data_IF_502877782495
#
_entry.id   IF_502877782495
#
_cell.length_a   1.000
_cell.length_b   1.000
_cell.length_c   1.000
_cell.angle_alpha   90.00
_cell.angle_beta   90.00
_cell.angle_gamma   90.00
#
_symmetry.space_group_name_H-M   'P 1'
#
loop_
_entity.id
_entity.type
_entity.pdbx_description
1 polymer ?
#
# COMPACT_ATOMS: atom_id res chain seq x y z
N UNK A 1 -18.79 4.46 51.88
CA UNK A 1 -19.46 4.15 50.60
C UNK A 1 -18.28 4.93 49.74
N UNK A 2 -17.88 4.28 48.58
CA UNK A 2 -16.95 3.85 47.56
C UNK A 2 -17.71 4.75 46.36
N UNK A 3 -17.11 5.58 46.08
CA UNK A 3 -17.10 6.56 44.67
C UNK A 3 -16.31 5.73 43.56
N UNK A 4 -17.06 4.94 42.92
CA UNK A 4 -16.72 3.88 41.78
C UNK A 4 -15.62 4.29 40.58
N UNK A 5 -14.47 4.17 40.40
CA UNK A 5 -13.43 4.16 39.63
C UNK A 5 -13.98 3.84 38.00
N UNK A 6 -15.14 4.11 37.44
CA UNK A 6 -15.68 4.11 36.60
C UNK A 6 -15.33 5.08 35.60
N UNK A 7 -15.09 6.43 36.13
CA UNK A 7 -15.11 7.67 35.40
C UNK A 7 -13.77 7.63 34.62
N UNK A 8 -12.63 7.02 34.73
CA UNK A 8 -11.55 7.47 33.97
C UNK A 8 -11.56 6.48 32.89
N UNK A 9 -12.27 5.24 33.08
CA UNK A 9 -12.69 4.11 32.19
C UNK A 9 -13.86 4.35 30.90
N UNK A 10 -14.76 5.11 31.35
CA UNK A 10 -15.82 5.72 30.55
C UNK A 10 -14.91 6.84 29.37
N UNK A 11 -14.62 7.89 30.27
CA UNK A 11 -13.42 8.73 29.56
C UNK A 11 -12.62 8.38 28.54
N UNK A 12 -12.01 7.61 28.85
CA UNK A 12 -10.99 7.06 28.14
C UNK A 12 -11.68 6.10 26.40
N UNK A 13 -13.17 5.61 26.94
CA UNK A 13 -13.89 5.36 26.03
C UNK A 13 -14.39 6.13 25.12
N UNK A 14 -14.76 7.21 25.64
CA UNK A 14 -15.29 8.85 25.36
C UNK A 14 -14.00 9.22 24.39
N UNK A 15 -13.01 9.51 25.02
CA UNK A 15 -11.80 9.94 24.03
C UNK A 15 -11.68 9.30 23.05
N UNK A 16 -11.43 8.00 22.93
CA UNK A 16 -11.18 6.85 21.69
C UNK A 16 -12.69 7.11 20.49
N UNK A 17 -13.91 7.31 21.39
CA UNK A 17 -14.94 7.23 20.49
C UNK A 17 -14.91 8.44 19.64
N UNK A 18 -14.59 9.38 19.95
CA UNK A 18 -14.06 10.40 19.70
C UNK A 18 -13.64 11.00 18.54
N UNK A 19 -12.19 9.83 18.75
CA UNK A 19 -11.32 10.24 17.81
C UNK A 19 -11.17 9.01 16.62
N UNK A 20 -12.19 7.81 16.94
CA UNK A 20 -12.43 7.29 16.20
C UNK A 20 -13.81 7.30 14.72
N UNK A 21 -14.69 8.38 15.65
CA UNK A 21 -15.77 8.33 14.61
C UNK A 21 -16.16 9.90 14.20
N UNK A 22 -15.60 10.87 14.99
CA UNK A 22 -15.13 12.22 14.58
C UNK A 22 -13.91 12.32 13.07
N UNK A 23 -14.06 12.37 12.08
CA UNK A 23 -13.07 12.81 10.85
C UNK A 23 -11.87 12.43 11.06
N UNK A 24 -10.91 12.20 10.53
CA UNK A 24 -9.48 12.01 11.19
C UNK A 24 -8.60 13.25 11.33
N UNK A 25 -9.29 14.32 10.78
CA UNK A 25 -8.25 15.18 11.07
C UNK A 25 -8.63 15.73 12.57
N UNK A 26 -9.80 15.41 13.68
CA UNK A 26 -10.02 16.22 14.77
C UNK A 26 -9.05 14.88 15.34
N UNK A 27 -9.22 13.45 15.13
CA UNK A 27 -8.40 13.05 16.06
C UNK A 27 -7.08 13.33 16.08
N UNK A 28 -6.43 13.99 14.73
CA UNK A 28 -5.31 14.51 14.46
C UNK A 28 -4.62 15.71 15.50
N UNK A 29 -5.63 16.67 15.47
CA UNK A 29 -5.50 17.39 15.92
C UNK A 29 -6.14 17.30 17.92
N UNK A 30 -6.33 16.62 18.37
CA UNK A 30 -6.46 16.41 19.76
C UNK A 30 -5.02 15.51 20.32
N UNK A 31 -4.66 14.96 19.20
CA UNK A 31 -3.28 13.83 19.42
C UNK A 31 -2.38 15.06 19.30
N UNK A 32 -2.28 16.14 18.62
CA UNK A 32 -1.26 16.89 18.56
C UNK A 32 -1.52 17.91 19.71
N UNK A 33 -2.27 18.20 20.39
CA UNK A 33 -2.72 18.86 21.91
C UNK A 33 -2.39 18.67 22.72
N UNK A 34 -2.42 17.26 22.59
CA UNK A 34 -2.45 16.05 24.13
C UNK A 34 -0.39 16.31 24.14
N UNK A 35 -0.13 15.71 22.94
CA UNK A 35 1.41 15.64 22.96
C UNK A 35 2.15 17.08 23.10
N UNK A 36 1.83 18.19 23.07
CA UNK A 36 2.30 19.45 22.95
C UNK A 36 1.73 19.48 24.40
N UNK A 37 0.72 19.78 24.81
CA UNK A 37 0.44 19.85 26.42
C UNK A 37 1.34 18.73 27.60
N UNK A 38 1.52 17.19 26.79
CA UNK A 38 2.78 16.77 28.05
C UNK A 38 4.01 16.98 27.63
N UNK A 39 4.43 17.38 26.23
CA UNK A 39 5.75 18.30 26.34
C UNK A 39 5.84 19.25 27.15
N UNK A 40 5.07 20.67 27.42
CA UNK A 40 4.77 21.99 28.41
C UNK A 40 4.64 21.19 29.62
N UNK A 41 4.10 20.39 30.03
CA UNK A 41 4.01 19.92 31.44
C UNK A 41 5.16 19.36 31.73
N UNK A 42 6.05 18.43 30.66
CA UNK A 42 7.07 17.58 31.02
C UNK A 42 8.68 18.26 31.36
N UNK A 43 8.34 19.50 30.33
CA UNK A 43 9.42 20.54 30.54
C UNK A 43 9.14 21.51 32.03
N UNK A 44 8.31 21.61 32.64
CA UNK A 44 7.50 22.19 33.62
C UNK A 44 7.97 21.24 34.74
N UNK A 45 8.50 22.17 35.79
CA UNK A 45 9.49 21.20 37.26
C UNK A 45 7.46 20.92 38.25
N UNK A 46 6.57 21.26 37.73
CA UNK A 46 5.76 21.13 38.22
C UNK A 46 5.33 19.45 39.22
N UNK A 47 5.09 19.88 39.90
CA UNK A 47 4.77 18.66 41.01
C UNK A 47 3.39 18.01 41.16
N UNK A 48 3.34 16.83 40.47
CA UNK A 48 1.98 16.48 39.66
C UNK A 48 1.92 15.43 38.84
N UNK A 49 0.46 14.37 39.13
CA UNK A 49 0.51 13.00 37.94
C UNK A 49 -0.09 14.08 36.57
N UNK A 50 -0.03 14.74 36.31
CA UNK A 50 -0.78 15.50 35.17
C UNK A 50 0.30 14.90 34.07
N UNK A 51 1.59 14.44 33.97
CA UNK A 51 2.19 13.82 33.05
C UNK A 51 2.21 12.52 32.84
N UNK A 52 1.65 11.72 33.99
CA UNK A 52 1.51 10.00 34.46
C UNK A 52 0.36 10.00 33.39
N UNK A 53 -0.37 11.17 34.12
CA UNK A 53 -2.27 10.84 33.31
C UNK A 53 -2.13 11.26 31.86
N UNK A 54 -1.20 12.12 31.41
CA UNK A 54 -1.46 12.73 29.45
C UNK A 54 -0.72 11.08 28.96
N UNK A 55 0.55 10.67 29.71
CA UNK A 55 1.51 9.79 28.95
C UNK A 55 0.29 8.73 28.84
N UNK A 56 -0.78 8.47 30.05
CA UNK A 56 -1.47 6.88 30.08
C UNK A 56 -2.66 7.25 29.05
N UNK A 57 -3.01 8.50 28.75
CA UNK A 57 -3.55 9.04 27.80
C UNK A 57 -3.49 8.45 26.20
N UNK A 58 -1.93 9.09 25.74
CA UNK A 58 -1.21 8.60 24.76
C UNK A 58 -1.40 7.08 24.77
N UNK A 59 -0.97 6.68 25.41
CA UNK A 59 -0.91 5.05 25.52
C UNK A 59 -2.10 4.23 25.00
N UNK A 60 -3.07 4.60 25.51
CA UNK A 60 -4.43 4.40 25.81
C UNK A 60 -4.95 4.47 23.91
N UNK A 61 -4.54 5.53 23.46
CA UNK A 61 -4.87 5.54 21.57
C UNK A 61 -4.13 4.55 21.08
N UNK A 62 -3.25 4.42 21.18
CA UNK A 62 -2.15 3.35 20.77
C UNK A 62 -3.03 2.32 20.94
N UNK A 63 -3.31 1.42 22.35
CA UNK A 63 -3.89 0.47 22.19
C UNK A 63 -5.37 0.54 21.55
N UNK A 64 -5.89 1.23 21.48
CA UNK A 64 -6.87 1.49 20.60
C UNK A 64 -6.56 1.35 19.11
N UNK A 65 -4.94 1.53 18.59
CA UNK A 65 -5.13 1.91 17.23
C UNK A 65 -5.77 2.92 16.56
N UNK A 66 -5.54 3.85 17.35
CA UNK A 66 -5.76 5.46 16.70
C UNK A 66 -4.21 6.17 16.06
N UNK A 67 -3.13 5.62 16.75
CA UNK A 67 -1.71 6.05 16.80
C UNK A 67 -0.62 4.73 16.66
N UNK A 68 0.62 4.74 15.68
CA UNK A 68 1.08 4.06 15.53
C UNK A 68 2.25 3.34 16.49
N UNK A 69 3.17 2.62 16.64
CA UNK A 69 3.85 2.30 17.65
C UNK A 69 5.31 3.10 17.56
N UNK A 70 4.94 4.03 16.53
CA UNK A 70 6.69 4.90 16.16
C UNK A 70 6.39 6.07 17.19
N UNK A 71 5.34 7.06 17.75
CA UNK A 71 4.81 7.56 18.59
C UNK A 71 5.76 7.28 19.82
N UNK A 72 5.28 6.11 20.42
CA UNK A 72 5.51 5.61 21.65
C UNK A 72 6.87 5.32 21.51
N UNK A 73 8.02 4.41 20.57
CA UNK A 73 9.07 4.44 20.40
C UNK A 73 10.04 5.96 20.49
N UNK A 74 9.40 7.17 19.73
CA UNK A 74 9.73 8.35 20.40
C UNK A 74 10.05 8.61 21.78
N UNK A 75 8.98 8.46 22.02
CA UNK A 75 8.84 9.26 23.41
C UNK A 75 9.73 8.16 24.63
N UNK A 76 9.57 7.09 24.39
CA UNK A 76 10.39 6.17 25.01
C UNK A 76 12.21 6.66 24.99
N UNK A 77 12.38 6.55 23.79
CA UNK A 77 13.20 7.57 23.41
C UNK A 77 14.15 8.38 24.20
N UNK A 78 13.17 9.34 23.73
CA UNK A 78 13.62 10.78 24.17
C UNK A 78 14.08 10.52 26.09
N UNK A 79 12.84 9.84 27.20
CA UNK A 79 12.82 9.37 28.33
C UNK A 79 14.19 8.62 28.45
N UNK A 80 14.69 8.33 27.79
CA UNK A 80 15.91 7.21 27.70
C UNK A 80 16.73 8.12 27.96
N UNK A 81 16.93 9.41 26.79
CA UNK A 81 17.82 9.92 26.47
C UNK A 81 18.37 10.93 27.39
N UNK A 82 17.13 11.25 28.55
CA UNK A 82 17.51 12.12 29.58
C UNK A 82 17.74 11.21 31.25
N UNK A 83 17.17 10.66 31.03
CA UNK A 83 17.40 9.11 31.66
C UNK A 83 17.32 9.62 33.69
N UNK A 84 16.33 10.71 33.87
CA UNK A 84 16.42 11.13 35.16
C UNK A 84 15.11 10.53 36.13
N UNK A 85 14.86 10.41 37.03
CA UNK A 85 14.22 9.82 38.31
C UNK A 85 12.71 9.73 38.16
N UNK A 86 12.10 11.27 37.33
CA UNK A 86 10.80 11.14 37.10
C UNK A 86 11.11 10.29 35.67
N UNK A 87 11.88 10.16 34.38
CA UNK A 87 12.23 9.67 33.59
C UNK A 87 11.91 8.49 33.69
N UNK A 88 12.36 7.59 34.74
CA UNK A 88 12.17 6.31 34.59
C UNK A 88 10.81 5.98 35.18
N UNK A 89 10.38 6.38 36.32
CA UNK A 89 8.74 6.70 36.46
C UNK A 89 7.67 7.10 35.36
N UNK A 90 7.89 7.84 34.07
CA UNK A 90 7.24 7.51 32.99
C UNK A 90 7.57 6.43 32.02
N UNK A 91 8.54 6.12 32.16
CA UNK A 91 9.20 4.80 31.68
C UNK A 91 8.35 3.78 31.98
N UNK A 92 8.40 3.16 33.46
CA UNK A 92 7.98 2.11 33.81
C UNK A 92 6.25 2.09 33.54
N UNK A 93 5.59 3.26 33.98
CA UNK A 93 4.46 3.60 33.62
C UNK A 93 3.70 3.49 32.09
N UNK A 94 4.75 3.89 30.95
CA UNK A 94 4.08 3.61 29.44
C UNK A 94 4.19 1.99 29.14
N UNK A 95 5.64 1.44 29.95
CA UNK A 95 5.84 -0.09 29.59
C UNK A 95 4.52 -0.97 29.91
N UNK A 96 4.65 -0.67 31.35
CA UNK A 96 2.85 -1.64 31.66
C UNK A 96 1.85 -1.02 30.72
N UNK A 97 1.38 -0.01 30.49
CA UNK A 97 0.21 0.16 29.40
C UNK A 97 0.12 -0.64 28.16
N UNK A 98 1.82 -0.43 27.88
CA UNK A 98 1.80 -0.94 26.18
C UNK A 98 2.62 -1.78 25.77
N UNK A 99 3.48 -2.23 26.92
CA UNK A 99 5.06 -3.21 26.45
C UNK A 99 4.72 -4.52 25.88
N UNK A 100 3.64 -4.73 26.23
CA UNK A 100 3.37 -5.79 25.43
C UNK A 100 2.55 -5.74 23.81
N UNK A 101 1.66 -5.45 23.71
CA UNK A 101 1.55 -4.67 22.22
C UNK A 101 2.46 -3.90 21.48
N UNK A 102 3.18 -3.19 21.71
CA UNK A 102 4.32 -3.05 21.11
C UNK A 102 5.56 -4.47 21.06
N UNK A 103 5.76 -5.41 21.98
CA UNK A 103 6.45 -6.32 21.85
C UNK A 103 5.78 -6.94 20.45
N UNK A 104 4.50 -6.83 20.54
CA UNK A 104 3.65 -7.99 19.09
C UNK A 104 3.81 -7.18 18.42
N UNK A 105 4.06 -5.74 17.77
CA UNK A 105 4.45 -5.13 16.80
C UNK A 105 5.87 -5.34 16.10
N UNK A 106 6.94 -4.95 17.49
CA UNK A 106 8.02 -4.94 17.05
C UNK A 106 8.82 -4.85 17.98
N UNK A 107 9.20 -6.53 17.79
CA UNK A 107 10.02 -7.08 19.00
C UNK A 107 11.36 -6.83 19.03
N UNK A 108 12.11 -6.17 17.63
CA UNK A 108 13.19 -5.48 17.43
C UNK A 108 13.51 -4.44 18.21
N UNK A 109 12.32 -3.40 17.59
CA UNK A 109 12.61 -1.73 18.26
C UNK A 109 12.79 -2.04 20.17
N UNK A 110 11.79 -2.92 20.25
CA UNK A 110 12.19 -3.19 21.86
C UNK A 110 12.99 -3.91 22.69
N UNK A 111 13.84 -4.69 21.81
CA UNK A 111 15.32 -5.19 22.34
C UNK A 111 16.37 -4.29 21.73
N UNK A 112 15.92 -3.34 20.78
CA UNK A 112 16.97 -1.99 20.87
C UNK A 112 16.91 -1.20 22.13
N UNK A 113 15.55 -0.74 22.40
CA UNK A 113 15.36 -0.13 23.34
C UNK A 113 16.21 -0.67 24.59
N UNK A 114 15.91 -1.88 24.94
CA UNK A 114 16.15 -2.39 26.09
C UNK A 114 17.96 -2.42 26.41
N UNK A 115 18.55 -2.67 25.54
CA UNK A 115 20.07 -2.72 25.34
C UNK A 115 20.37 -1.12 25.45
N UNK A 116 20.05 -0.38 24.50
CA UNK A 116 19.85 1.54 24.85
C UNK A 116 19.89 1.62 26.29
N UNK A 117 19.02 1.23 27.14
CA UNK A 117 18.60 1.36 28.41
C UNK A 117 19.84 0.79 29.07
N UNK A 118 20.34 -0.70 29.40
CA UNK A 118 21.12 -1.23 29.70
C UNK A 118 22.31 -0.43 29.53
N UNK A 119 23.29 -0.27 28.42
CA UNK A 119 23.80 0.97 27.56
C UNK A 119 24.28 1.74 29.00
N UNK A 120 23.03 2.54 29.09
CA UNK A 120 22.92 3.79 29.75
C UNK A 120 22.69 3.64 31.08
N UNK A 121 22.31 2.89 31.58
CA UNK A 121 22.28 2.53 33.16
C UNK A 121 23.61 2.02 33.32
N UNK A 122 24.50 1.40 32.96
CA UNK A 122 26.07 1.07 32.74
C UNK A 122 26.68 2.04 32.81
N UNK A 123 26.61 3.02 32.01
CA UNK A 123 27.34 3.88 31.47
C UNK A 123 27.58 5.19 33.17
N UNK A 124 26.00 5.48 33.71
CA UNK A 124 26.16 6.09 34.41
C UNK A 124 26.44 5.14 36.65
N UNK A 125 27.29 4.67 36.19
CA UNK A 125 28.25 4.08 37.53
C UNK A 125 27.32 3.85 38.20
N UNK A 126 27.40 3.34 39.38
CA UNK A 126 27.38 2.31 40.78
C UNK A 126 25.95 2.99 41.48
N UNK A 127 26.20 4.67 41.60
CA UNK A 127 25.25 5.28 41.99
C UNK A 127 23.48 5.25 41.74
N UNK A 128 23.86 4.92 39.95
CA UNK A 128 22.20 4.67 39.58
C UNK A 128 21.93 2.62 39.86
N UNK A 129 22.46 2.05 39.82
CA UNK A 129 23.09 0.45 39.83
C UNK A 129 21.98 0.05 41.70
N UNK A 130 22.18 1.21 42.19
CA UNK A 130 21.87 0.95 43.55
C UNK A 130 20.38 1.46 43.95
N UNK A 131 19.75 1.72 42.81
CA UNK A 131 18.23 2.92 42.90
C UNK A 131 17.21 1.78 42.50
N UNK A 132 16.74 1.01 43.74
CA UNK A 132 15.72 0.21 43.08
C UNK A 132 14.58 0.01 42.63
N UNK A 133 14.08 1.00 41.55
CA UNK A 133 13.79 1.84 40.88
C UNK A 133 14.15 1.11 39.49
N UNK A 134 15.29 1.68 39.47
CA UNK A 134 15.99 1.47 37.84
C UNK A 134 16.37 0.09 37.79
N UNK A 135 16.54 -1.15 38.95
CA UNK A 135 16.47 -2.28 39.17
C UNK A 135 15.27 -2.61 38.71
N UNK A 136 14.72 -2.40 38.82
CA UNK A 136 12.62 -2.40 39.09
C UNK A 136 12.14 -2.53 37.29
N UNK A 137 12.92 -1.25 36.80
CA UNK A 137 12.20 -0.92 35.73
C UNK A 137 13.43 -2.07 34.57
N UNK A 138 14.57 -2.30 34.82
CA UNK A 138 15.31 -3.30 33.99
C UNK A 138 14.81 -4.67 34.37
N UNK A 139 14.04 -5.15 35.33
CA UNK A 139 13.23 -6.38 35.57
C UNK A 139 12.16 -6.46 34.71
N UNK A 140 11.07 -5.29 34.46
CA UNK A 140 10.01 -5.38 34.11
C UNK A 140 10.31 -5.40 32.25
N UNK A 141 10.90 -4.61 32.12
CA UNK A 141 12.12 -4.89 30.35
C UNK A 141 12.57 -6.30 29.96
N UNK A 142 13.27 -6.78 30.96
CA UNK A 142 13.59 -8.19 30.54
C UNK A 142 12.38 -9.12 31.13
N UNK A 143 11.32 -8.74 31.85
CA UNK A 143 10.40 -9.80 31.97
C UNK A 143 9.54 -9.55 30.46
N UNK A 144 9.43 -7.93 30.04
CA UNK A 144 8.31 -8.25 28.53
C UNK A 144 9.32 -8.43 27.53
N UNK A 145 10.84 -8.44 27.66
CA UNK A 145 11.75 -9.60 26.48
C UNK A 145 11.64 -10.86 26.25
N UNK A 146 11.32 -11.31 27.42
CA UNK A 146 11.36 -13.03 27.78
C UNK A 146 9.87 -13.25 27.64
N UNK A 147 8.24 -12.10 27.69
CA UNK A 147 7.05 -12.42 27.73
C UNK A 147 6.72 -12.79 28.42
N UNK A 148 7.20 -12.56 29.63
CA UNK A 148 6.64 -13.90 31.17
C UNK A 148 5.36 -12.31 31.75
N UNK A 149 4.37 -12.63 31.48
CA UNK A 149 3.54 -10.97 31.35
C UNK A 149 3.06 -11.22 33.26
N UNK A 150 3.09 -12.53 34.11
CA UNK A 150 2.96 -12.57 34.85
C UNK A 150 3.99 -11.77 36.60
N UNK A 151 5.00 -11.38 35.44
CA UNK A 151 6.18 -10.69 36.11
C UNK A 151 5.91 -9.32 36.38
N UNK A 152 4.93 -8.72 35.56
CA UNK A 152 4.28 -7.54 35.93
C UNK A 152 3.45 -6.67 36.79
N UNK A 153 3.25 -6.48 37.53
CA UNK A 153 2.40 -5.71 38.58
C UNK A 153 1.02 -5.23 38.12
N UNK A 154 0.13 -5.42 38.28
CA UNK A 154 -1.09 -5.00 37.47
C UNK A 154 -1.29 -4.85 36.09
N UNK A 155 -0.33 -5.58 35.72
CA UNK A 155 -1.11 -6.29 33.78
C UNK A 155 -2.68 -7.10 33.79
N UNK A 156 -3.63 -6.60 33.61
CA UNK A 156 -4.38 -7.29 33.26
C UNK A 156 -4.94 -6.74 31.77
N UNK A 157 -4.71 -7.44 30.43
CA UNK A 157 -5.10 -7.31 29.33
C UNK A 157 -7.04 -7.08 29.20
N UNK A 158 -7.39 -7.83 29.76
CA UNK A 158 -9.12 -7.86 29.52
C UNK A 158 -10.09 -6.77 29.50
N UNK A 159 -9.67 -5.60 30.42
CA UNK A 159 -10.47 -4.88 30.34
C UNK A 159 -10.51 -3.71 28.62
N UNK A 160 -9.33 -3.48 28.54
CA UNK A 160 -8.92 -3.11 27.47
C UNK A 160 -8.78 -3.87 25.87
N UNK A 161 -9.38 -5.37 26.57
CA UNK A 161 -9.65 -6.18 25.22
C UNK A 161 -10.96 -6.20 24.89
N UNK A 162 -11.80 -6.35 26.12
CA UNK A 162 -13.52 -5.96 26.07
C UNK A 162 -14.31 -4.63 25.49
N UNK A 163 -13.28 -3.59 26.15
CA UNK A 163 -13.21 -2.45 25.06
C UNK A 163 -13.32 -2.40 23.70
N UNK A 164 -12.55 -2.88 23.27
CA UNK A 164 -11.34 -3.39 22.03
C UNK A 164 -12.89 -3.90 21.18
N UNK A 165 -13.58 -4.92 21.64
CA UNK A 165 -14.64 -5.65 21.15
C UNK A 165 -15.73 -5.00 20.68
N UNK A 166 -16.27 -4.27 21.87
CA UNK A 166 -17.22 -3.24 21.94
C UNK A 166 -17.26 -2.31 20.89
N UNK A 167 -15.65 -1.90 20.71
CA UNK A 167 -15.72 -0.95 19.66
C UNK A 167 -16.00 -1.12 18.04
N UNK A 168 -14.98 -2.16 18.31
CA UNK A 168 -15.08 -3.20 16.59
C UNK A 168 -16.99 -3.27 16.82
N UNK A 169 -17.28 -3.81 17.39
CA UNK A 169 -19.29 -4.00 17.32
C UNK A 169 -19.97 -2.58 16.76
N UNK A 170 -19.53 -1.58 17.78
CA UNK A 170 -20.16 -0.67 17.11
C UNK A 170 -19.95 0.64 15.68
N UNK A 171 -18.56 -0.24 15.50
CA UNK A 171 -17.80 0.68 14.22
C UNK A 171 -18.28 -0.19 13.14
N UNK A 172 -19.20 -1.16 12.81
CA UNK A 172 -19.67 -2.09 11.89
C UNK A 172 -19.45 -2.24 10.21
N UNK A 173 -18.98 -0.64 9.58
CA UNK A 173 -18.96 -1.08 8.65
C UNK A 173 -17.08 -0.31 8.11
N UNK A 174 -17.09 0.25 9.47
CA UNK A 174 -14.86 0.56 8.66
C UNK A 174 -13.92 -0.39 8.55
N UNK A 175 -13.64 -1.17 7.55
CA UNK A 175 -12.90 -2.07 7.07
C UNK A 175 -11.36 -1.70 7.63
N UNK A 176 -10.90 -2.37 8.41
CA UNK A 176 -9.79 -1.85 8.83
C UNK A 176 -9.14 -1.64 10.26
N UNK A 177 -9.52 -1.32 10.87
CA UNK A 177 -8.68 -1.05 13.02
C UNK A 177 -7.17 -1.11 12.89
N UNK A 178 -6.54 -1.76 12.15
CA UNK A 178 -5.26 -1.89 11.93
C UNK A 178 -4.24 -0.51 10.46
N UNK A 179 -5.00 -0.50 9.55
CA UNK A 179 -4.71 0.40 8.49
C UNK A 179 -4.52 1.46 8.46
N UNK A 180 -5.76 2.10 9.17
CA UNK A 180 -6.37 3.50 9.76
C UNK A 180 -5.16 4.20 10.61
N UNK A 181 -4.16 3.64 11.50
CA UNK A 181 -3.34 4.09 12.39
C UNK A 181 -2.62 5.22 11.92
N UNK A 182 -2.61 6.08 12.97
CA UNK A 182 -1.76 7.77 12.62
C UNK A 182 -0.73 7.49 13.15
N UNK A 183 0.62 7.26 11.57
CA UNK A 183 2.01 7.06 11.55
C UNK A 183 2.34 8.45 11.86
N UNK A 184 2.64 8.83 12.89
CA UNK A 184 3.45 10.05 13.02
C UNK A 184 4.40 9.98 14.25
N UNK A 185 5.55 10.63 13.93
CA UNK A 185 6.60 10.74 14.72
C UNK A 185 6.35 12.17 15.92
N UNK A 186 7.25 11.81 17.15
CA UNK A 186 6.69 13.02 18.03
C UNK A 186 7.25 14.64 17.71
N UNK A 187 8.62 14.12 17.36
CA UNK A 187 9.27 15.46 16.29
C UNK A 187 8.21 16.41 15.43
N UNK A 188 7.52 15.49 14.69
CA UNK A 188 6.16 16.42 14.04
C UNK A 188 5.26 16.94 14.37
N UNK A 189 4.70 16.26 15.53
CA UNK A 189 3.49 16.63 16.19
C UNK A 189 4.05 18.20 17.04
N UNK A 190 4.96 18.17 17.39
CA UNK A 190 5.81 19.29 18.36
C UNK A 190 6.25 20.88 17.24
N UNK A 191 6.38 20.10 16.35
CA UNK A 191 6.77 21.21 15.72
C UNK A 191 5.55 21.01 14.19
N UNK A 192 4.73 20.34 14.28
CA UNK A 192 3.54 21.03 13.55
C UNK A 192 3.26 22.18 12.76
N UNK A 193 3.54 23.28 13.87
CA UNK A 193 3.14 24.98 13.12
C UNK A 193 4.61 25.59 12.56
N UNK A 194 5.61 24.47 12.32
CA UNK A 194 6.49 24.67 11.00
C UNK A 194 6.83 23.72 10.59
N UNK A 195 6.62 22.08 10.68
CA UNK A 195 6.37 21.84 9.17
C UNK A 195 5.18 21.38 8.89
N UNK A 196 4.52 22.13 8.90
CA UNK A 196 2.86 22.21 8.56
C UNK A 196 1.79 20.74 9.23
N UNK A 197 0.70 21.03 9.51
CA UNK A 197 -0.06 20.29 9.71
C UNK A 197 -0.75 19.09 8.85
N UNK A 198 -0.18 17.95 9.15
CA UNK A 198 0.06 16.67 8.07
C UNK A 198 -1.28 16.04 7.62
N UNK A 199 -2.44 16.47 8.12
CA UNK A 199 -3.48 15.77 8.09
C UNK A 199 -4.64 16.91 7.95
N UNK A 200 -4.13 18.08 7.43
CA UNK A 200 -5.16 19.34 6.48
C UNK A 200 -4.36 19.87 5.08
N UNK A 201 -5.34 19.16 4.14
CA UNK A 201 -4.94 19.02 2.99
C UNK A 201 -4.76 20.48 2.40
N UNK A 202 -3.28 20.41 1.89
CA UNK A 202 -2.67 21.72 1.44
C UNK A 202 -1.52 22.63 2.40
N UNK A 203 -1.41 22.42 3.23
CA UNK A 203 -0.52 23.24 4.48
C UNK A 203 0.80 22.03 4.37
N UNK A 204 1.49 21.00 3.20
CA UNK A 204 2.50 20.51 3.31
C UNK A 204 3.88 21.49 2.76
N UNK A 205 3.62 22.50 3.14
CA UNK A 205 5.19 23.13 2.80
C UNK A 205 5.14 24.83 3.32
N UNK A 206 5.98 25.17 4.49
CA UNK A 206 6.77 25.76 5.00
C UNK A 206 7.72 26.08 5.39
N UNK A 207 8.65 25.84 4.76
CA UNK A 207 9.75 26.37 4.23
C UNK A 207 10.93 26.10 5.75
N UNK A 208 10.87 24.68 5.61
CA UNK A 208 12.09 24.73 6.89
C UNK A 208 13.72 24.25 6.44
N UNK A 209 14.60 24.57 6.02
CA UNK A 209 15.75 23.87 5.69
C UNK A 209 16.28 22.17 6.11
N UNK A 210 17.04 21.82 5.46
CA UNK A 210 17.10 20.21 5.77
C UNK A 210 18.29 20.09 6.79
N UNK A 211 17.69 19.90 7.80
CA UNK A 211 19.43 19.66 9.07
C UNK A 211 19.50 18.34 8.31
N UNK A 212 20.83 18.56 7.75
CA UNK A 212 21.40 17.40 7.40
C UNK A 212 21.97 16.14 8.88
N UNK A 213 21.34 15.07 8.82
CA UNK A 213 21.56 14.88 9.61
C UNK A 213 22.22 13.36 9.43
N UNK A 214 23.54 13.76 9.05
CA UNK A 214 24.92 12.88 9.04
C UNK A 214 24.43 11.50 10.20
N UNK A 215 24.85 10.35 9.87
CA UNK A 215 24.79 8.83 10.40
C UNK A 215 23.38 8.00 11.16
N UNK A 216 22.77 7.47 10.64
CA UNK A 216 22.51 5.56 10.99
C UNK A 216 21.42 6.05 11.38
N UNK A 217 20.35 5.61 9.90
CA UNK A 217 19.94 4.32 9.96
C UNK A 217 20.19 4.04 8.41
N UNK A 218 20.20 2.88 7.81
CA UNK A 218 20.01 2.00 6.98
C UNK A 218 18.67 1.90 5.90
N UNK A 219 18.63 2.60 5.44
CA UNK A 219 17.63 2.77 4.37
C UNK A 219 18.64 2.36 3.18
N UNK A 220 18.43 1.21 2.57
CA UNK A 220 18.96 0.72 1.34
C UNK A 220 18.60 1.87 -0.08
N UNK A 221 19.01 2.83 0.02
CA UNK A 221 19.39 3.58 -0.92
C UNK A 221 20.81 2.28 -1.58
N UNK A 222 20.33 1.61 -2.96
CA UNK A 222 20.92 0.87 -3.40
C UNK A 222 22.03 1.89 -4.10
N UNK A 223 23.16 2.14 -3.99
CA UNK A 223 24.18 3.02 -5.27
C UNK A 223 23.75 3.14 -6.23
N UNK A 224 22.54 3.49 -6.55
CA UNK A 224 22.38 3.76 -8.50
C UNK A 224 23.05 5.13 -8.45
N UNK A 225 24.59 4.66 -9.07
CA UNK A 225 25.31 5.63 -9.05
C UNK A 225 25.12 6.68 -10.39
N UNK A 226 25.55 7.50 -9.72
CA UNK A 226 25.48 8.85 -10.69
C UNK A 226 24.04 8.70 -11.52
N UNK A 227 22.84 9.38 -10.98
CA UNK A 227 21.61 9.35 -11.89
C UNK A 227 21.90 10.49 -12.89
N UNK A 228 22.35 9.91 -14.09
CA UNK A 228 22.54 11.13 -15.11
C UNK A 228 21.31 12.05 -15.15
N UNK A 229 21.38 13.81 -14.70
CA UNK A 229 20.42 14.70 -14.69
C UNK A 229 19.50 14.67 -15.98
N UNK A 230 19.71 14.14 -17.42
CA UNK A 230 19.02 13.84 -18.51
C UNK A 230 17.66 12.87 -17.83
N UNK A 231 17.98 11.89 -17.05
CA UNK A 231 16.75 10.81 -16.48
C UNK A 231 16.20 11.06 -15.88
N UNK A 232 16.24 12.22 -15.62
CA UNK A 232 16.05 12.73 -14.26
C UNK A 232 15.07 13.88 -14.55
N UNK A 233 15.30 14.63 -15.52
CA UNK A 233 14.18 15.32 -16.71
C UNK A 233 13.80 14.57 -17.23
N UNK A 234 14.28 13.68 -17.88
CA UNK A 234 12.95 12.92 -18.68
C UNK A 234 11.46 12.63 -17.19
N UNK A 235 11.84 11.75 -16.66
CA UNK A 235 11.10 11.74 -15.27
C UNK A 235 10.10 12.77 -15.39
N UNK A 236 10.85 14.31 -15.23
CA UNK A 236 9.68 15.07 -15.04
C UNK A 236 8.55 15.79 -16.07
N UNK A 237 9.18 15.80 -17.32
CA UNK A 237 8.99 15.93 -18.45
C UNK A 237 7.47 14.54 -18.44
N UNK A 238 7.81 13.36 -17.63
CA UNK A 238 6.22 12.19 -18.20
C UNK A 238 5.71 12.61 -16.87
N UNK A 239 5.56 13.85 -16.22
CA UNK A 239 4.79 13.66 -15.19
C UNK A 239 4.96 12.78 -13.87
N UNK A 240 6.77 12.93 -13.67
CA UNK A 240 6.61 11.98 -12.41
C UNK A 240 6.83 12.71 -11.08
N UNK A 241 5.32 13.59 -10.77
CA UNK A 241 5.61 14.34 -9.33
C UNK A 241 6.06 13.66 -8.33
N UNK A 242 5.81 12.44 -7.95
CA UNK A 242 5.86 11.92 -7.08
C UNK A 242 7.37 11.26 -7.03
N UNK A 243 8.45 11.18 -5.70
CA UNK A 243 9.70 10.55 -5.57
C UNK A 243 9.28 8.77 -5.85
N UNK A 244 8.22 8.28 -5.48
CA UNK A 244 8.00 7.07 -5.43
C UNK A 244 8.03 6.78 -7.13
N UNK A 245 7.46 7.57 -8.17
CA UNK A 245 7.07 7.85 -9.53
C UNK A 245 8.36 7.53 -10.26
N UNK A 246 9.77 8.60 -9.76
CA UNK A 246 10.38 9.07 -10.16
C UNK A 246 11.38 7.57 -10.24
N UNK A 247 11.68 7.03 -8.86
CA UNK A 247 12.58 6.11 -8.14
C UNK A 247 12.30 4.80 -9.23
N UNK A 248 10.84 4.32 -9.88
CA UNK A 248 10.32 3.56 -10.09
C UNK A 248 11.03 3.41 -11.29
N UNK A 249 10.45 4.97 -12.32
CA UNK A 249 11.24 4.96 -13.46
C UNK A 249 12.42 5.26 -13.88
N UNK A 250 13.47 5.74 -12.95
CA UNK A 250 14.76 5.31 -12.68
C UNK A 250 14.93 3.48 -12.56
N UNK A 251 14.59 3.43 -11.90
CA UNK A 251 15.04 1.31 -12.05
C UNK A 251 14.58 0.71 -13.48
N UNK A 252 13.30 1.25 -13.63
CA UNK A 252 12.89 1.10 -15.40
C UNK A 252 14.03 1.15 -16.39
N UNK A 253 14.54 2.36 -16.07
CA UNK A 253 15.21 3.20 -17.34
C UNK A 253 17.00 2.67 -16.79
N UNK A 254 16.99 2.02 -15.73
CA UNK A 254 18.58 1.46 -15.69
C UNK A 254 18.48 0.34 -15.45
N UNK A 255 18.14 -0.45 -15.53
CA UNK A 255 18.00 -2.03 -15.26
C UNK A 255 18.46 -2.65 -17.04
N UNK A 256 19.21 -3.75 -16.53
CA UNK A 256 19.83 -4.29 -17.65
C UNK A 256 18.51 -5.42 -18.13
N UNK A 257 17.74 -6.11 -17.65
CA UNK A 257 17.07 -7.16 -18.18
C UNK A 257 15.50 -6.98 -16.86
N UNK A 258 14.36 -7.47 -17.45
CA UNK A 258 13.19 -7.52 -16.78
C UNK A 258 13.47 -8.28 -15.46
N UNK A 259 14.04 -9.22 -15.39
CA UNK A 259 14.21 -9.91 -13.94
C UNK A 259 15.46 -9.21 -12.85
N UNK A 260 15.88 -8.05 -13.33
CA UNK A 260 17.14 -7.31 -12.60
C UNK A 260 15.87 -5.96 -12.06
N UNK A 261 15.04 -5.20 -13.43
CA UNK A 261 13.82 -4.54 -13.28
C UNK A 261 12.99 -5.21 -12.03
N UNK A 262 12.51 -6.56 -12.21
CA UNK A 262 11.84 -7.20 -11.05
C UNK A 262 12.41 -7.02 -9.83
N UNK A 263 13.23 -7.37 -9.69
CA UNK A 263 13.86 -7.72 -8.49
C UNK A 263 14.24 -6.19 -7.78
N UNK A 264 14.97 -5.40 -8.69
CA UNK A 264 14.99 -4.14 -7.96
C UNK A 264 14.19 -3.05 -7.61
N UNK A 265 12.58 -3.31 -8.30
CA UNK A 265 11.28 -2.91 -7.99
C UNK A 265 10.68 -3.47 -6.75
N UNK A 266 10.85 -4.74 -5.97
CA UNK A 266 10.44 -5.50 -5.20
C UNK A 266 11.25 -4.76 -3.91
N UNK A 267 12.79 -4.78 -4.02
CA UNK A 267 13.51 -4.23 -3.29
C UNK A 267 13.08 -2.62 -2.70
N UNK A 268 12.28 -2.11 -3.70
CA UNK A 268 11.89 -0.85 -3.33
C UNK A 268 10.70 -1.14 -1.96
N UNK A 269 10.04 -2.49 -1.55
CA UNK A 269 8.99 -2.47 -0.19
C UNK A 269 8.17 -1.14 -0.21
N UNK A 270 7.39 -0.91 -1.46
CA UNK A 270 6.16 -0.19 -1.46
C UNK A 270 5.38 -0.88 -1.14
N UNK A 271 4.31 0.14 -0.33
CA UNK A 271 3.14 -0.26 0.33
C UNK A 271 2.04 0.13 -0.12
N UNK A 272 1.10 -1.41 -0.23
CA UNK A 272 -0.77 -1.43 -0.87
C UNK A 272 -1.05 -0.60 -2.15
N UNK A 273 -1.00 0.64 -1.34
CA UNK A 273 -1.48 1.26 -2.93
C UNK A 273 -0.43 2.02 -4.01
N UNK A 274 0.86 1.75 -3.39
CA UNK A 274 2.17 2.43 -3.94
C UNK A 274 2.68 1.71 -4.78
N UNK A 275 2.46 0.31 -4.37
CA UNK A 275 2.69 -0.85 -5.18
C UNK A 275 2.00 -0.25 -6.56
N UNK A 276 1.01 -0.54 -6.65
CA UNK A 276 0.11 0.13 -7.99
C UNK A 276 0.42 0.49 -8.92
N UNK A 277 1.08 1.81 -8.66
CA UNK A 277 1.46 2.56 -9.15
C UNK A 277 3.24 2.19 -10.38
N UNK A 278 3.55 0.95 -9.72
CA UNK A 278 4.36 0.35 -10.56
C UNK A 278 3.85 -0.04 -11.94
N UNK A 279 2.62 -0.83 -11.62
CA UNK A 279 2.02 -1.19 -12.95
C UNK A 279 1.50 0.16 -13.90
N UNK A 280 1.32 1.26 -12.81
CA UNK A 280 0.62 2.24 -14.08
C UNK A 280 1.90 3.35 -14.73
N UNK A 281 2.96 2.88 -13.83
CA UNK A 281 4.34 3.26 -14.46
C UNK A 281 4.89 2.30 -15.72
N UNK A 282 4.90 1.20 -15.48
CA UNK A 282 4.84 0.22 -16.69
C UNK A 282 4.24 0.26 -17.46
N UNK A 283 3.09 0.58 -17.89
CA UNK A 283 1.76 1.09 -19.05
C UNK A 283 2.37 2.06 -19.34
N UNK A 284 2.55 2.96 -18.83
CA UNK A 284 2.79 4.50 -18.99
C UNK A 284 4.05 4.66 -19.97
N UNK A 285 5.32 4.31 -19.60
CA UNK A 285 6.42 4.11 -19.84
C UNK A 285 6.39 3.39 -21.31
N UNK A 286 5.63 2.17 -20.89
CA UNK A 286 5.36 1.20 -22.27
C UNK A 286 4.63 2.18 -24.14
N UNK A 287 3.79 2.40 -23.26
CA UNK A 287 2.84 3.62 -24.62
C UNK A 287 3.72 4.86 -24.93
N UNK A 288 5.05 5.22 -24.00
CA UNK A 288 5.86 6.26 -24.36
C UNK A 288 7.01 5.96 -25.27
N UNK A 289 7.07 4.59 -25.29
CA UNK A 289 8.37 4.57 -25.97
C UNK A 289 7.74 4.61 -28.14
N UNK A 290 8.86 5.24 -28.57
CA UNK A 290 9.10 5.27 -30.15
C UNK A 290 8.68 3.79 -30.80
N UNK A 291 9.14 2.61 -30.15
CA UNK A 291 9.28 1.77 -30.78
C UNK A 291 8.92 0.54 -29.57
N UNK A 292 7.86 -0.67 -29.80
CA UNK A 292 7.47 -1.47 -28.65
C UNK A 292 8.37 -2.15 -28.70
N UNK A 293 8.70 -2.04 -26.99
CA UNK A 293 10.09 -3.09 -26.38
C UNK A 293 9.02 -4.02 -25.49
N UNK A 294 9.42 -5.29 -25.96
CA UNK A 294 8.85 -6.73 -25.44
C UNK A 294 9.55 -6.67 -23.75
N UNK A 295 10.62 -6.10 -23.24
CA UNK A 295 10.75 -5.44 -21.80
C UNK A 295 9.43 -5.29 -20.85
N UNK A 296 8.30 -4.56 -20.77
CA UNK A 296 7.44 -3.96 -20.31
C UNK A 296 6.43 -5.07 -20.23
N UNK A 297 6.15 -5.79 -21.57
CA UNK A 297 5.67 -6.87 -21.17
C UNK A 297 5.83 -8.71 -20.44
N UNK A 298 7.35 -8.79 -20.73
CA UNK A 298 7.97 -9.67 -19.68
C UNK A 298 7.76 -9.03 -18.11
N UNK A 299 8.25 -8.05 -18.19
CA UNK A 299 8.10 -7.46 -16.45
C UNK A 299 7.10 -7.03 -16.17
N UNK A 300 5.70 -6.75 -17.21
CA UNK A 300 4.37 -6.73 -16.49
C UNK A 300 3.70 -8.42 -16.24
N UNK A 301 4.27 -9.29 -17.30
CA UNK A 301 3.80 -10.85 -17.02
C UNK A 301 4.20 -11.10 -15.49
N UNK A 302 5.18 -10.94 -15.27
CA UNK A 302 6.27 -11.68 -13.87
C UNK A 302 5.61 -10.80 -12.86
N UNK A 303 5.02 -9.46 -13.25
CA UNK A 303 4.27 -8.89 -11.48
C UNK A 303 2.85 -9.25 -11.87
N UNK A 304 2.41 -9.68 -12.51
CA UNK A 304 0.98 -10.57 -13.05
C UNK A 304 1.44 -11.92 -12.36
N UNK A 305 2.24 -12.43 -12.08
CA UNK A 305 2.59 -14.14 -12.04
C UNK A 305 2.70 -13.97 -10.03
N UNK A 306 3.62 -12.66 -9.49
CA UNK A 306 3.86 -12.85 -8.46
C UNK A 306 2.70 -12.22 -7.76
N UNK A 307 2.04 -11.46 -7.63
CA UNK A 307 0.82 -11.21 -7.08
C UNK A 307 -0.36 -10.91 -7.65
N UNK A 308 -2.05 -11.61 -7.53
CA UNK A 308 -2.93 -11.11 -8.25
C UNK A 308 -3.47 -10.10 -8.20
N UNK A 309 -2.60 -9.36 -7.23
CA UNK A 309 -3.55 -7.54 -7.41
C UNK A 309 -2.94 -6.63 -8.45
N UNK A 310 -1.47 -7.04 -8.93
CA UNK A 310 -1.20 -6.57 -10.28
C UNK A 310 -2.10 -6.87 -11.42
N UNK A 311 -2.82 -7.87 -11.45
CA UNK A 311 -3.35 -8.21 -12.75
C UNK A 311 -4.30 -7.50 -12.66
N UNK A 312 -4.99 -7.20 -11.50
CA UNK A 312 -6.39 -6.20 -11.47
C UNK A 312 -5.87 -5.26 -11.95
N UNK A 313 -5.07 -4.49 -11.53
CA UNK A 313 -4.38 -3.37 -11.51
C UNK A 313 -4.17 -3.00 -12.83
N UNK A 314 -3.48 -3.79 -13.30
CA UNK A 314 -2.90 -3.75 -14.93
C UNK A 314 -4.39 -3.69 -16.07
N UNK A 315 -5.60 -4.51 -15.48
CA UNK A 315 -6.91 -4.75 -16.04
C UNK A 315 -7.54 -3.04 -16.17
N UNK A 316 -7.43 -2.78 -14.71
CA UNK A 316 -8.40 -1.52 -14.75
C UNK A 316 -7.48 -0.12 -15.61
N UNK A 317 -6.07 -0.12 -15.26
CA UNK A 317 -5.14 0.80 -16.09
C UNK A 317 -5.29 0.60 -17.96
N UNK A 318 -5.80 -0.75 -17.67
CA UNK A 318 -6.06 -1.18 -19.58
C UNK A 318 -7.13 -0.61 -20.02
N UNK A 319 -8.15 -0.50 -18.62
CA UNK A 319 -9.32 -0.05 -19.02
C UNK A 319 -9.38 1.37 -19.37
N UNK A 320 -8.96 2.10 -18.18
CA UNK A 320 -8.66 3.15 -18.54
C UNK A 320 -8.44 4.12 -20.02
N UNK A 321 -6.87 3.11 -20.57
CA UNK A 321 -6.51 3.68 -21.59
C UNK A 321 -7.30 3.11 -23.27
N UNK A 322 -8.31 2.11 -23.34
CA UNK A 322 -9.25 1.67 -23.78
C UNK A 322 -10.32 2.73 -23.52
N UNK A 323 -10.56 3.29 -23.10
CA UNK A 323 -11.65 4.22 -22.83
C UNK A 323 -11.09 5.67 -23.37
N UNK A 324 -10.19 5.76 -23.38
CA UNK A 324 -9.59 6.85 -24.23
C UNK A 324 -8.30 6.84 -25.42
N UNK A 325 -9.11 5.87 -26.02
CA UNK A 325 -8.27 5.42 -27.55
C UNK A 325 -8.34 6.60 -28.43
N UNK A 326 -8.92 7.49 -28.54
CA UNK A 326 -9.34 8.41 -29.78
C UNK A 326 -8.52 9.47 -29.37
N UNK A 327 -7.84 9.39 -28.16
CA UNK A 327 -6.75 10.59 -27.79
C UNK A 327 -5.40 10.21 -27.11
N UNK A 328 -5.21 8.88 -28.06
CA UNK A 328 -3.82 8.78 -27.92
C UNK A 328 -3.19 8.75 -29.34
N UNK A 329 -1.68 8.62 -29.07
CA UNK A 329 -1.13 8.58 -30.63
C UNK A 329 -0.90 7.54 -31.13
N UNK A 330 -0.71 7.56 -32.56
CA UNK A 330 -0.43 6.38 -33.49
C UNK A 330 0.51 5.36 -33.06
N UNK A 331 1.60 5.75 -31.93
CA UNK A 331 2.59 4.85 -31.80
C UNK A 331 2.08 4.01 -30.23
N UNK A 332 1.47 4.83 -29.42
CA UNK A 332 0.87 4.80 -28.24
C UNK A 332 -0.42 3.56 -28.32
N UNK A 333 -0.86 3.96 -29.19
CA UNK A 333 -1.92 2.90 -29.76
C UNK A 333 -1.40 1.58 -29.94
N UNK A 334 -0.63 1.89 -31.10
CA UNK A 334 0.16 0.23 -31.25
C UNK A 334 0.65 -0.13 -30.19
N UNK A 335 1.47 0.18 -29.42
CA UNK A 335 2.20 -0.43 -28.36
C UNK A 335 1.41 -0.65 -27.31
N UNK A 336 -0.24 -0.73 -27.10
CA UNK A 336 -0.85 -0.77 -26.49
C UNK A 336 -1.50 -2.25 -26.67
N UNK A 337 -1.94 -1.98 -28.45
CA UNK A 337 -2.37 -3.08 -29.15
C UNK A 337 -0.91 -4.54 -28.59
N UNK A 338 0.13 -4.28 -28.92
CA UNK A 338 1.06 -5.28 -28.31
C UNK A 338 1.11 -6.04 -27.45
N UNK A 339 1.01 -4.56 -26.23
CA UNK A 339 1.49 -5.09 -24.84
C UNK A 339 -0.07 -6.21 -24.46
N UNK A 340 -0.86 -5.65 -24.98
CA UNK A 340 -2.35 -6.89 -24.76
C UNK A 340 -2.61 -8.05 -25.06
N UNK A 341 -2.11 -7.64 -26.58
CA UNK A 341 -1.98 -9.08 -27.15
C UNK A 341 -0.62 -10.49 -26.31
N UNK A 342 0.41 -9.86 -25.84
CA UNK A 342 1.57 -10.81 -24.67
C UNK A 342 0.78 -11.14 -23.52
N UNK A 343 -0.14 -9.56 -23.23
CA UNK A 343 -0.84 -10.44 -21.48
C UNK A 343 -2.03 -11.49 -22.17
N UNK A 344 -2.71 -11.18 -23.23
CA UNK A 344 -3.99 -12.32 -23.18
C UNK A 344 -3.07 -13.49 -23.84
N UNK A 345 -1.70 -13.78 -24.33
CA UNK A 345 -1.31 -14.98 -24.87
C UNK A 345 -0.43 -15.39 -23.77
N UNK A 346 0.09 -15.01 -22.44
CA UNK A 346 0.53 -15.38 -21.77
C UNK A 346 -0.64 -15.81 -20.75
N UNK A 347 -1.71 -15.80 -20.44
CA UNK A 347 -3.06 -16.27 -19.68
C UNK A 347 -3.01 -15.00 -18.59
N UNK A 348 -1.81 -13.78 -18.25
CA UNK A 348 -2.34 -13.26 -17.14
C UNK A 348 -3.46 -12.62 -17.04
N UNK A 349 -4.08 -11.70 -18.84
CA UNK A 349 -5.21 -11.21 -18.28
C UNK A 349 -6.23 -12.41 -19.50
N UNK A 350 -7.88 -11.63 -18.90
CA UNK A 350 -8.59 -12.51 -19.73
C UNK A 350 -9.25 -12.13 -20.41
N UNK A 351 -10.45 -12.24 -21.61
CA UNK A 351 -10.80 -11.54 -22.95
C UNK A 351 -11.97 -10.88 -21.78
N UNK A 352 -11.95 -10.88 -20.24
CA UNK A 352 -12.52 -9.38 -19.31
C UNK A 352 -12.22 -8.35 -19.54
N UNK A 353 -10.69 -8.26 -20.32
CA UNK A 353 -10.72 -7.14 -20.39
C UNK A 353 -11.23 -5.94 -21.70
N UNK A 354 -12.20 -6.83 -22.42
CA UNK A 354 -12.72 -6.52 -23.32
C UNK A 354 -14.22 -5.76 -23.16
N UNK A 355 -14.68 -6.23 -21.67
CA UNK A 355 -15.81 -5.79 -20.89
C UNK A 355 -15.86 -4.35 -20.84
N UNK A 356 -15.31 -3.52 -20.79
CA UNK A 356 -14.90 -1.79 -20.87
C UNK A 356 -15.63 -1.55 -22.20
N UNK A 357 -15.78 -2.18 -23.36
CA UNK A 357 -16.18 -2.00 -24.52
C UNK A 357 -17.44 -2.51 -24.37
N UNK A 358 -18.32 -1.09 -24.82
CA UNK A 358 -19.68 -1.21 -24.95
C UNK A 358 -20.25 -1.17 -26.82
N UNK A 359 -20.71 -2.69 -27.12
CA UNK A 359 -20.48 -3.32 -28.47
C UNK A 359 -21.62 -2.91 -28.91
N UNK A 360 -22.89 -1.92 -28.49
CA UNK A 360 -23.83 -1.44 -29.00
C UNK A 360 -23.30 0.03 -29.52
N UNK A 361 -22.42 1.00 -29.37
CA UNK A 361 -21.66 1.82 -29.61
C UNK A 361 -19.84 1.69 -30.07
N UNK A 362 -19.91 1.20 -30.74
CA UNK A 362 -18.20 1.01 -31.45
C UNK A 362 -17.86 2.20 -32.49
N UNK A 363 -17.44 3.12 -31.68
CA UNK A 363 -16.47 3.65 -32.22
C UNK A 363 -15.44 3.18 -33.48
N UNK A 364 -14.80 4.03 -34.02
CA UNK A 364 -13.66 3.98 -35.28
C UNK A 364 -12.76 3.23 -34.65
N UNK A 365 -11.94 4.21 -33.14
CA UNK A 365 -10.57 3.42 -32.63
C UNK A 365 -11.02 2.22 -32.01
N UNK A 366 -11.80 2.05 -31.26
CA UNK A 366 -12.80 0.66 -30.73
C UNK A 366 -12.74 -0.35 -31.58
N UNK A 367 -12.72 -0.13 -32.39
CA UNK A 367 -12.99 -1.29 -34.11
C UNK A 367 -11.48 -1.23 -34.42
N UNK A 368 -11.03 -0.58 -34.78
CA UNK A 368 -9.52 -0.58 -34.93
C UNK A 368 -8.58 -2.03 -33.81
N UNK A 369 -9.10 -1.44 -32.77
CA UNK A 369 -8.24 -1.98 -31.50
C UNK A 369 -8.56 -3.48 -31.22
N UNK A 370 -9.99 -3.94 -31.56
CA UNK A 370 -10.22 -4.82 -31.22
C UNK A 370 -9.79 -6.07 -32.47
N UNK A 371 -10.28 -4.82 -34.11
CA UNK A 371 -9.24 -5.82 -34.76
C UNK A 371 -8.36 -6.33 -34.85
N UNK A 372 -7.03 -5.32 -34.23
CA UNK A 372 -6.06 -5.60 -34.54
C UNK A 372 -5.18 -6.74 -33.52
N UNK A 373 -5.73 -6.79 -32.51
CA UNK A 373 -5.97 -7.50 -31.16
C UNK A 373 -6.62 -9.12 -31.31
N UNK A 374 -7.56 -8.88 -31.53
CA UNK A 374 -8.03 -9.98 -32.19
C UNK A 374 -7.81 -11.00 -33.44
N UNK A 375 -7.70 -10.28 -34.19
CA UNK A 375 -6.79 -11.38 -35.35
C UNK A 375 -5.63 -11.48 -35.34
N UNK A 376 -4.65 -10.97 -34.68
CA UNK A 376 -3.06 -11.40 -33.74
C UNK A 376 -3.33 -12.38 -32.73
N UNK A 377 -4.65 -12.85 -32.32
CA UNK A 377 -4.66 -13.77 -31.08
C UNK A 377 -5.29 -14.82 -32.10
N UNK A 378 -6.23 -15.11 -32.76
CA UNK A 378 -6.13 -15.82 -33.47
C UNK A 378 -5.28 -16.43 -34.75
N UNK A 379 -4.55 -15.58 -35.58
CA UNK A 379 -3.12 -15.89 -36.49
C UNK A 379 -2.25 -16.53 -35.58
N UNK A 380 -1.57 -16.26 -34.19
CA UNK A 380 -0.69 -16.50 -33.72
C UNK A 380 -0.90 -17.39 -32.47
N UNK A 381 -2.19 -18.06 -31.45
CA UNK A 381 -2.52 -18.76 -30.63
C UNK A 381 -2.60 -20.44 -31.36
N UNK A 382 -2.77 -21.11 -30.76
CA UNK A 382 -3.40 -22.73 -30.96
C UNK A 382 -5.06 -22.77 -30.75
N UNK A 383 -5.52 -23.61 -31.79
CA UNK A 383 -7.17 -23.32 -31.52
C UNK A 383 -7.52 -23.96 -30.27
N UNK A 384 -6.63 -25.16 -29.74
CA UNK A 384 -7.01 -25.71 -28.08
C UNK A 384 -7.22 -24.64 -27.37
N UNK A 385 -6.14 -23.79 -27.35
CA UNK A 385 -6.26 -22.66 -26.12
C UNK A 385 -7.15 -21.75 -26.42
N UNK A 386 -7.07 -21.16 -27.86
CA UNK A 386 -8.36 -20.29 -27.95
C UNK A 386 -9.82 -20.46 -27.79
N UNK A 387 -10.17 -21.80 -28.10
CA UNK A 387 -11.19 -22.63 -27.08
C UNK A 387 -11.10 -22.48 -25.92
N UNK A 388 -10.24 -22.85 -25.30
CA UNK A 388 -10.48 -22.83 -23.78
C UNK A 388 -10.43 -21.55 -23.05
N UNK A 389 -9.48 -20.63 -23.66
CA UNK A 389 -10.04 -19.17 -23.65
C UNK A 389 -11.73 -18.46 -23.46
N UNK A 390 -12.01 -18.60 -24.71
CA UNK A 390 -13.58 -18.51 -25.20
C UNK A 390 -14.29 -19.20 -24.01
N UNK A 391 -14.29 -20.65 -24.03
CA UNK A 391 -15.20 -21.10 -23.30
C UNK A 391 -15.61 -21.20 -21.69
N UNK A 392 -14.03 -20.71 -21.34
CA UNK A 392 -14.14 -19.77 -20.05
C UNK A 392 -15.20 -18.56 -19.71
N UNK A 393 -15.67 -17.68 -20.72
CA UNK A 393 -16.22 -16.63 -21.03
C UNK A 393 -17.38 -17.08 -21.03
N UNK A 394 -17.82 -17.72 -21.45
CA UNK A 394 -19.18 -18.38 -21.81
C UNK A 394 -19.73 -19.21 -20.57
N UNK A 395 -18.81 -19.93 -19.71
CA UNK A 395 -19.79 -20.37 -18.36
C UNK A 395 -20.05 -19.45 -17.09
N UNK A 396 -19.28 -17.83 -17.49
CA UNK A 396 -20.14 -16.96 -16.66
C UNK A 396 -20.59 -16.02 -17.08
N UNK A 397 -22.25 -16.39 -16.34
CA UNK A 397 -23.62 -15.48 -16.86
C UNK A 397 -23.40 -14.03 -16.70
N UNK A 398 -22.89 -13.81 -16.07
CA UNK A 398 -22.36 -12.07 -15.59
C UNK A 398 -21.56 -11.49 -16.76
N UNK A 399 -21.05 -11.87 -17.25
CA UNK A 399 -20.42 -11.75 -18.65
C UNK A 399 -21.23 -11.99 -19.96
N UNK A 400 -22.22 -12.16 -19.82
CA UNK A 400 -22.94 -12.84 -20.82
C UNK A 400 -23.29 -11.62 -22.19
N UNK A 401 -22.83 -10.04 -22.04
CA UNK A 401 -23.19 -8.95 -23.15
C UNK A 401 -21.81 -9.18 -23.53
N UNK A 402 -21.02 -9.16 -23.25
CA UNK A 402 -19.50 -9.39 -23.96
C UNK A 402 -19.26 -10.20 -24.84
N UNK A 403 -19.87 -11.65 -24.66
CA UNK A 403 -19.91 -13.08 -24.64
C UNK A 403 -20.38 -12.61 -26.11
N UNK A 404 -21.73 -12.40 -26.52
CA UNK A 404 -22.65 -11.69 -28.03
C UNK A 404 -22.07 -10.10 -27.99
N UNK A 405 -21.31 -9.94 -27.50
CA UNK A 405 -20.60 -8.41 -28.32
C UNK A 405 -19.44 -9.04 -29.25
N UNK A 406 -19.06 -9.56 -28.55
CA UNK A 406 -17.44 -10.77 -29.15
C UNK A 406 -18.22 -11.46 -30.40
N UNK A 407 -19.09 -12.41 -30.30
CA UNK A 407 -19.62 -13.11 -31.17
C UNK A 407 -19.90 -12.34 -32.56
N UNK A 408 -20.81 -11.28 -31.79
CA UNK A 408 -20.73 -10.36 -32.99
C UNK A 408 -19.88 -9.35 -33.74
N UNK A 409 -19.16 -9.34 -33.22
CA UNK A 409 -17.89 -8.45 -33.61
C UNK A 409 -17.03 -9.88 -34.56
N UNK A 410 -16.63 -10.89 -33.80
CA UNK A 410 -16.04 -11.85 -34.84
C UNK A 410 -17.05 -12.16 -36.02
N UNK A 411 -18.72 -12.40 -36.24
CA UNK A 411 -19.23 -12.83 -37.22
C UNK A 411 -19.51 -11.39 -38.37
N UNK A 412 -19.73 -10.50 -37.79
CA UNK A 412 -19.99 -9.31 -38.80
C UNK A 412 -18.45 -8.31 -39.19
N UNK A 413 -17.31 -7.92 -38.34
CA UNK A 413 -16.27 -7.04 -38.33
C UNK A 413 -15.00 -8.24 -38.76
N UNK A 414 -14.76 -8.86 -38.03
CA UNK A 414 -13.41 -9.63 -38.97
C UNK A 414 -13.90 -11.05 -39.63
N UNK A 415 -14.89 -11.82 -39.81
CA UNK A 415 -15.04 -12.26 -41.42
C UNK A 415 -14.98 -11.77 -42.79
N UNK A 416 -15.95 -10.40 -42.47
CA UNK A 416 -16.16 -9.54 -43.30
C UNK A 416 -14.77 -9.22 -43.77
N UNK A 417 -14.14 -8.63 -43.57
CA UNK A 417 -12.87 -8.23 -43.31
C UNK A 417 -11.89 -8.58 -43.58
N UNK A 418 -11.61 -9.76 -43.79
CA UNK A 418 -10.65 -11.22 -44.02
C UNK A 418 -10.42 -10.86 -45.60
N UNK A 419 -11.17 -10.33 -46.62
CA UNK A 419 -10.84 -9.72 -47.93
C UNK A 419 -9.94 -8.66 -48.22
N UNK A 420 -9.51 -8.13 -46.56
CA UNK A 420 -8.82 -6.97 -46.93
C UNK A 420 -7.33 -7.16 -46.45
N UNK A 421 -7.11 -8.19 -46.00
CA UNK A 421 -5.74 -8.81 -45.79
C UNK A 421 -5.11 -8.90 -46.75
N UNK A 422 -3.49 -8.88 -46.62
CA UNK A 422 -2.21 -8.81 -47.72
C UNK A 422 -2.18 -10.36 -48.21
N UNK A 423 -2.58 -10.84 -47.20
CA UNK A 423 -2.33 -12.77 -47.70
C UNK A 423 -3.42 -13.84 -47.29
N UNK A 424 -3.83 -14.03 -48.45
CA UNK A 424 -4.93 -14.56 -48.87
C UNK A 424 -5.20 -16.22 -48.41
N UNK A 425 -4.24 -17.11 -47.75
CA UNK A 425 -3.64 -17.72 -46.88
C UNK A 425 -4.02 -17.82 -45.03
N UNK A 426 -3.26 -16.64 -44.44
CA UNK A 426 -3.90 -16.21 -43.43
C UNK A 426 -5.43 -15.52 -42.97
N UNK A 427 -5.84 -14.92 -44.33
CA UNK A 427 -7.07 -15.09 -44.37
C UNK A 427 -8.31 -16.44 -44.19
N UNK A 428 -7.59 -17.04 -45.11
CA UNK A 428 -8.62 -18.50 -45.05
C UNK A 428 -8.43 -18.97 -43.59
N UNK A 429 -6.92 -19.47 -42.84
CA UNK A 429 -6.73 -19.86 -42.06
C UNK A 429 -7.82 -19.45 -40.86
N UNK A 430 -7.36 -18.05 -40.90
CA UNK A 430 -7.88 -16.82 -39.41
C UNK A 430 -9.70 -17.26 -39.81
N UNK A 431 -10.47 -17.10 -40.92
CA UNK A 431 -11.72 -17.70 -40.87
C UNK A 431 -12.05 -18.69 -40.52
N UNK A 432 -11.07 -20.11 -40.84
CA UNK A 432 -11.50 -20.95 -40.42
C UNK A 432 -11.40 -21.43 -38.72
N UNK A 433 -10.58 -20.71 -38.05
CA UNK A 433 -10.60 -20.71 -36.62
C UNK A 433 -11.23 -19.79 -36.09
N UNK A 434 -12.03 -18.64 -36.37
CA UNK A 434 -13.05 -17.86 -36.05
C UNK A 434 -14.67 -18.85 -36.60
N UNK A 435 -14.56 -19.56 -37.49
CA UNK A 435 -15.92 -20.06 -37.50
C UNK A 435 -16.11 -21.37 -36.08
N UNK A 436 -14.66 -22.07 -36.24
CA UNK A 436 -14.56 -22.96 -35.28
C UNK A 436 -15.03 -22.80 -33.74
N UNK A 437 -14.45 -21.29 -33.54
CA UNK A 437 -14.19 -20.67 -31.90
C UNK A 437 -16.15 -20.47 -32.28
N UNK A 438 -16.71 -20.10 -33.08
CA UNK A 438 -18.12 -19.85 -32.97
C UNK A 438 -19.29 -20.21 -33.04
N UNK A 439 -18.64 -21.55 -33.18
CA UNK A 439 -19.36 -22.87 -33.65
C UNK A 439 -19.33 -23.76 -31.77
N UNK A 440 -18.22 -23.70 -30.83
CA UNK A 440 -17.84 -23.85 -29.85
C UNK A 440 -18.62 -22.93 -28.51
N UNK A 441 -18.83 -21.81 -28.70
CA UNK A 441 -19.88 -20.28 -28.23
C UNK A 441 -21.14 -21.26 -28.84
N UNK A 442 -21.32 -21.16 -29.55
CA UNK A 442 -23.03 -21.68 -30.13
C UNK A 442 -23.24 -22.96 -29.43
N UNK A 443 -22.72 -23.95 -29.45
CA UNK A 443 -22.75 -25.20 -28.90
C UNK A 443 -22.93 -25.58 -27.09
N UNK A 444 -22.41 -24.49 -26.23
CA UNK A 444 -22.82 -24.36 -25.08
C UNK A 444 -23.74 -23.20 -24.66
N UNK A 445 -24.36 -22.32 -25.46
CA UNK A 445 -25.94 -21.54 -25.47
C UNK A 445 -26.67 -22.41 -25.27
N UNK A 446 -27.06 -23.52 -25.71
CA UNK A 446 -27.88 -24.86 -26.22
C UNK A 446 -27.57 -25.86 -24.90
N UNK A 447 -27.32 -25.56 -23.99
CA UNK A 447 -26.71 -26.18 -23.10
C UNK A 447 -27.12 -25.32 -21.37
N UNK A 448 -27.03 -24.10 -21.47
CA UNK A 448 -27.60 -23.07 -20.65
C UNK A 448 -28.73 -22.99 -20.76
N UNK A 449 -29.88 -22.97 -21.66
CA UNK A 449 -30.75 -23.01 -21.66
C UNK A 449 -31.66 -24.06 -21.45
N UNK A 450 -31.30 -25.28 -21.25
CA UNK A 450 -31.95 -26.43 -20.97
C UNK A 450 -31.44 -26.84 -19.60
#
# INVERSE_FOLDING_TARGET
MTTDGTTPEILLVHCVLYAYVLHPSVGAHFLETLVRKFDDVYKSEAEGKECENLLILIANLYNFYVVHSVLIFDILKKLVSTFSGKDIELILVLLKNVGFSLRKEDALGLRELINEVQKKANAMGKQFQDQSRVCFMLEIMLALKNNDVRKIPGYDPEPIEKLRKLLRTLTHNSSSGKESQLRVSLESLLRADQVGRWWIVGSSWSGAPMIDSTNNKTEQILPVGKINSKILKLACKQRMNTDIRRNIFCILMTSEDFLDAFEKLLKLNLKDQQEREIAHILLDCCLQEKTYNPFYAYLSAKFCEYEKRFQITFQFSIWDKIRDLGNLSTTAFSNLVKLVIHLLKTKWLSLTVFKVIEFGDLDKPKVNFLRQVLSALFLEMEQEVLNDMFEKLADNPKIGMLHEGLKLFLTHFLMKNTKAHLDIKEGALLKEKIDLVTQTLKAKESKVKL
#
